data_IF_358429416005
#
_entry.id   IF_358429416005
#
_cell.length_a   1.000
_cell.length_b   1.000
_cell.length_c   1.000
_cell.angle_alpha   90.00
_cell.angle_beta   90.00
_cell.angle_gamma   90.00
#
_symmetry.space_group_name_H-M   'P 1'
#
loop_
_entity.id
_entity.type
_entity.pdbx_description
1 polymer ?
#
# COMPACT_ATOMS: atom_id res chain seq x y z
N UNK A 1 15.25 22.00 16.44
CA UNK A 1 14.73 22.24 15.51
C UNK A 1 12.86 22.46 15.95
N UNK A 2 12.07 23.19 15.36
CA UNK A 2 10.68 24.12 15.52
C UNK A 2 10.68 22.48 15.91
N UNK A 3 8.82 22.35 16.21
CA UNK A 3 8.03 21.46 16.10
C UNK A 3 7.41 20.86 14.44
N UNK A 4 7.71 19.33 14.26
CA UNK A 4 6.78 19.16 13.22
C UNK A 4 5.45 19.69 12.85
N UNK A 5 4.67 20.03 11.30
CA UNK A 5 3.41 21.03 11.26
C UNK A 5 2.70 19.76 10.75
N UNK A 6 3.63 18.51 9.80
CA UNK A 6 2.52 17.88 9.51
C UNK A 6 3.59 16.47 9.78
N UNK A 7 2.56 15.30 9.20
CA UNK A 7 3.24 13.99 8.85
C UNK A 7 2.96 13.31 8.04
N UNK A 8 4.26 12.04 7.24
CA UNK A 8 3.75 11.36 6.07
C UNK A 8 4.10 9.78 6.94
N UNK A 9 2.85 8.47 7.12
CA UNK A 9 3.26 7.22 7.34
C UNK A 9 3.62 6.36 5.85
N UNK A 10 4.69 5.73 6.02
CA UNK A 10 4.63 4.95 4.83
C UNK A 10 4.97 3.42 5.68
N UNK A 11 4.09 2.64 5.07
CA UNK A 11 4.24 0.95 5.39
C UNK A 11 4.68 0.37 4.44
N UNK A 12 5.69 -0.69 5.50
CA UNK A 12 6.84 -0.76 4.25
C UNK A 12 8.04 0.34 4.23
N UNK A 13 7.93 1.13 4.06
CA UNK A 13 9.30 2.29 4.27
C UNK A 13 10.36 2.19 4.30
N UNK A 14 11.27 0.91 4.51
CA UNK A 14 12.51 0.14 5.30
C UNK A 14 13.17 0.19 4.33
N UNK A 15 12.72 -0.74 3.05
CA UNK A 15 13.23 -1.03 2.02
C UNK A 15 12.99 -0.52 1.13
N UNK A 16 13.57 -0.52 -0.33
CA UNK A 16 13.39 -0.34 -2.02
C UNK A 16 12.01 0.87 -1.95
N UNK A 17 11.44 0.59 -2.68
CA UNK A 17 10.24 1.81 -2.96
C UNK A 17 9.65 2.65 -1.94
N UNK A 18 9.21 2.17 -0.76
CA UNK A 18 8.94 2.55 0.60
C UNK A 18 10.21 3.53 0.96
N UNK A 19 11.41 2.89 1.28
CA UNK A 19 12.33 3.51 1.46
C UNK A 19 13.10 4.49 0.53
N UNK A 20 12.89 4.73 -0.67
CA UNK A 20 13.13 5.66 -1.70
C UNK A 20 11.93 7.16 -1.49
N UNK A 21 10.70 6.48 -1.22
CA UNK A 21 9.24 7.39 -1.32
C UNK A 21 9.68 8.14 0.30
N UNK A 22 9.90 7.64 1.56
CA UNK A 22 9.92 8.07 2.34
C UNK A 22 11.14 8.72 2.40
N UNK A 23 12.41 8.97 1.70
CA UNK A 23 13.44 9.81 1.83
C UNK A 23 13.12 10.85 0.47
N UNK A 24 12.52 10.74 -0.32
CA UNK A 24 11.60 11.97 -1.18
C UNK A 24 11.22 13.03 -0.54
N UNK A 25 10.00 12.18 0.44
CA UNK A 25 9.31 12.89 1.22
C UNK A 25 9.80 13.77 2.13
N UNK A 26 11.28 13.25 2.97
CA UNK A 26 11.55 13.77 4.18
C UNK A 26 13.09 15.43 3.48
N UNK A 27 12.70 14.81 2.30
CA UNK A 27 13.80 15.79 1.59
C UNK A 27 12.96 17.22 1.17
N UNK A 28 11.84 16.97 0.89
CA UNK A 28 10.52 17.87 -0.36
C UNK A 28 9.94 18.45 1.39
N UNK A 29 10.03 17.72 2.87
CA UNK A 29 9.16 18.41 3.61
C UNK A 29 10.02 18.24 4.72
N UNK A 30 11.05 18.87 4.90
CA UNK A 30 12.10 18.85 6.03
C UNK A 30 11.69 19.12 7.18
N UNK A 31 10.13 20.09 7.28
CA UNK A 31 9.15 20.02 8.53
C UNK A 31 8.24 19.09 8.62
N UNK A 32 8.04 18.10 8.21
CA UNK A 32 7.38 17.12 8.50
C UNK A 32 7.84 15.82 9.34
N UNK A 33 7.41 15.24 10.19
CA UNK A 33 7.43 13.76 10.85
C UNK A 33 7.64 12.61 9.58
N UNK A 34 8.42 12.48 9.08
CA UNK A 34 7.96 11.11 8.14
C UNK A 34 8.14 9.76 9.16
N UNK A 35 7.19 8.90 8.96
CA UNK A 35 7.34 7.49 9.99
C UNK A 35 6.99 6.03 8.62
N UNK A 36 8.38 5.62 9.57
CA UNK A 36 8.67 4.38 8.20
C UNK A 36 8.47 3.61 9.13
N UNK A 37 7.48 2.16 8.25
CA UNK A 37 6.72 1.51 9.39
C UNK A 37 6.83 -0.28 8.86
N UNK A 38 7.44 -1.02 9.30
CA UNK A 38 7.80 -2.44 8.95
C UNK A 38 7.85 -2.68 10.20
N UNK A 39 7.39 -4.38 9.88
CA UNK A 39 8.21 -5.67 11.22
C UNK A 39 9.52 -5.36 11.92
N UNK A 40 10.44 -4.89 11.09
CA UNK A 40 11.94 -4.88 11.32
C UNK A 40 12.65 -3.92 11.01
N UNK A 41 13.37 -3.07 11.21
CA UNK A 41 14.15 -2.18 10.40
C UNK A 41 15.71 -2.21 10.64
N UNK A 42 15.85 -3.67 9.93
CA UNK A 42 17.59 -4.23 9.92
C UNK A 42 18.56 -2.71 9.10
N UNK A 43 18.08 -2.61 8.73
CA UNK A 43 18.75 -1.70 7.83
C UNK A 43 18.95 -0.37 8.15
N UNK A 44 18.38 -0.22 9.45
CA UNK A 44 18.20 1.32 9.75
C UNK A 44 17.63 2.41 9.13
N UNK A 45 17.04 2.19 8.44
CA UNK A 45 16.19 2.96 7.37
C UNK A 45 15.93 4.65 8.00
N UNK A 46 15.56 4.91 9.07
CA UNK A 46 15.12 6.21 9.20
C UNK A 46 16.71 6.78 9.73
N UNK A 47 17.66 6.20 10.49
CA UNK A 47 18.67 6.55 10.74
C UNK A 47 19.51 6.89 9.40
N UNK A 48 19.65 6.47 8.38
CA UNK A 48 20.05 6.10 6.77
C UNK A 48 19.37 7.59 5.93
N UNK A 49 17.89 7.70 5.94
CA UNK A 49 17.51 8.92 5.74
C UNK A 49 17.82 10.08 6.37
N UNK A 50 17.95 10.04 7.90
CA UNK A 50 18.28 11.20 8.68
C UNK A 50 19.72 11.37 8.34
N UNK A 51 20.61 10.57 8.20
CA UNK A 51 22.22 10.71 7.98
C UNK A 51 22.47 11.10 6.69
N UNK A 52 21.41 10.62 5.74
CA UNK A 52 21.51 11.49 4.35
C UNK A 52 20.85 12.72 4.05
N UNK A 53 20.41 13.27 4.49
CA UNK A 53 19.77 14.44 4.39
C UNK A 53 20.46 15.36 5.32
N UNK A 54 20.97 14.93 6.49
CA UNK A 54 21.23 15.43 7.50
C UNK A 54 20.18 16.00 7.96
N UNK A 55 19.11 15.90 8.34
CA UNK A 55 17.84 15.98 9.09
C UNK A 55 17.85 14.79 10.48
N UNK A 56 16.55 14.91 11.11
CA UNK A 56 15.81 13.67 12.37
C UNK A 56 14.76 13.89 12.12
N UNK A 57 14.24 13.99 11.13
CA UNK A 57 12.52 13.97 10.94
C UNK A 57 11.93 12.60 10.62
N UNK A 58 13.05 11.79 10.52
CA UNK A 58 12.31 10.86 9.86
C UNK A 58 12.10 9.43 11.07
N UNK A 59 11.15 8.47 11.39
CA UNK A 59 11.15 7.89 12.60
C UNK A 59 10.97 6.30 11.84
N UNK A 60 11.26 5.40 12.44
CA UNK A 60 11.18 4.08 12.81
C UNK A 60 9.63 3.89 13.45
N UNK A 61 8.51 3.16 12.93
CA UNK A 61 7.71 2.24 13.60
C UNK A 61 7.60 1.03 13.69
N UNK A 62 7.31 0.13 14.35
CA UNK A 62 6.84 -1.31 14.10
C UNK A 62 5.81 -1.34 13.90
N UNK A 63 5.59 -2.14 12.84
CA UNK A 63 3.60 -2.05 11.80
C UNK A 63 4.03 -3.90 11.48
N UNK A 64 2.81 -4.90 11.69
CA UNK A 64 2.93 -5.99 11.38
C UNK A 64 1.22 -5.89 10.65
N UNK A 65 1.22 -5.87 9.84
CA UNK A 65 0.10 -5.54 8.84
C UNK A 65 -0.79 -7.17 8.64
N UNK A 66 -0.10 -8.44 9.35
CA UNK A 66 -0.56 -9.66 9.03
C UNK A 66 -1.59 -10.16 10.79
N UNK A 67 -1.56 -9.41 11.54
CA UNK A 67 -1.82 -8.93 12.84
C UNK A 67 -2.25 -7.70 13.18
N UNK A 68 -4.19 -7.96 13.14
CA UNK A 68 -4.51 -6.54 13.63
C UNK A 68 -4.52 -6.06 14.89
N UNK A 69 -4.12 -6.96 15.67
CA UNK A 69 -3.94 -6.48 17.10
C UNK A 69 -2.69 -5.40 17.30
N UNK A 70 -1.54 -5.66 16.47
CA UNK A 70 -0.24 -5.04 16.11
C UNK A 70 -1.13 -3.69 15.61
N UNK A 71 -1.56 -3.93 14.97
CA UNK A 71 -2.37 -2.72 14.00
C UNK A 71 -2.68 -2.11 14.91
N UNK A 72 -3.73 -2.35 15.86
CA UNK A 72 -4.18 -1.50 17.35
C UNK A 72 -3.39 -0.98 17.76
N UNK A 73 -2.35 -1.83 18.41
CA UNK A 73 -1.31 -1.49 18.86
C UNK A 73 -0.91 0.02 18.33
N UNK A 74 -0.45 -0.18 17.22
CA UNK A 74 0.07 0.87 16.71
C UNK A 74 -0.50 2.40 16.60
N UNK A 75 -1.56 2.15 16.21
CA UNK A 75 -2.78 3.17 16.02
C UNK A 75 -3.07 4.15 17.79
N UNK A 76 -3.32 3.22 18.66
CA UNK A 76 -3.34 3.18 20.14
C UNK A 76 -1.80 4.05 20.40
N UNK A 77 -0.37 3.92 19.88
CA UNK A 77 0.60 4.51 19.88
C UNK A 77 0.82 5.76 19.63
N UNK A 78 -0.09 5.39 18.44
CA UNK A 78 0.29 6.91 17.45
C UNK A 78 -0.72 7.82 18.13
N UNK A 79 -2.02 7.68 18.77
CA UNK A 79 -3.02 8.52 19.30
C UNK A 79 -2.62 8.88 20.97
N UNK A 80 -1.70 8.30 21.12
CA UNK A 80 -1.23 8.45 23.05
C UNK A 80 -0.06 9.67 22.74
N UNK A 81 0.46 9.87 21.78
CA UNK A 81 1.69 10.65 21.26
C UNK A 81 0.57 11.91 20.71
N UNK A 82 1.18 13.23 21.04
CA UNK A 82 1.10 14.36 20.54
C UNK A 82 1.95 14.37 19.25
N UNK A 83 1.39 13.39 17.71
CA UNK A 83 2.24 13.50 16.85
C UNK A 83 1.17 14.29 16.37
N UNK A 84 2.15 14.95 15.22
CA UNK A 84 1.53 16.24 14.12
C UNK A 84 0.15 15.41 13.45
N UNK A 85 -0.29 16.46 12.88
CA UNK A 85 -1.69 16.07 11.70
C UNK A 85 -0.97 14.82 10.80
N UNK A 86 -1.63 13.71 10.10
CA UNK A 86 -1.29 13.01 9.48
C UNK A 86 -1.43 13.53 7.53
N UNK A 87 -0.46 14.27 7.12
CA UNK A 87 -0.56 15.20 5.81
C UNK A 87 -0.93 14.05 4.40
N UNK A 88 0.08 12.71 4.84
CA UNK A 88 0.45 11.89 4.20
C UNK A 88 0.25 9.86 4.19
N UNK A 89 -0.81 9.57 3.81
CA UNK A 89 -0.67 8.19 4.16
C UNK A 89 -0.48 7.24 2.83
N UNK A 90 0.61 6.30 3.33
CA UNK A 90 1.27 5.42 2.19
C UNK A 90 1.06 4.26 2.29
N UNK A 91 -0.21 3.27 2.41
CA UNK A 91 -0.31 1.68 2.00
C UNK A 91 0.46 1.15 0.74
N UNK A 92 1.65 1.07 1.66
CA UNK A 92 2.72 0.36 0.49
C UNK A 92 2.50 -1.03 0.34
N UNK A 93 2.95 -1.03 1.83
CA UNK A 93 3.58 -2.33 2.52
C UNK A 93 2.91 -3.44 1.42
N UNK A 94 3.49 -4.76 0.96
CA UNK A 94 2.99 -6.06 0.28
C UNK A 94 4.03 -7.37 0.31
N UNK A 95 3.44 -8.09 0.97
CA UNK A 95 4.26 -9.62 0.81
C UNK A 95 3.01 -10.25 -0.54
N UNK A 96 4.11 -11.16 -1.42
CA UNK A 96 3.40 -11.90 -2.03
C UNK A 96 4.18 -13.39 -1.30
N UNK A 97 3.80 -14.17 -1.58
CA UNK A 97 3.45 -16.17 -1.46
C UNK A 97 3.46 -16.52 -2.57
N UNK A 98 4.69 -17.07 -3.50
CA UNK A 98 4.47 -17.31 -4.70
C UNK A 98 4.29 -18.86 -5.05
N UNK A 99 4.50 -19.57 -3.95
CA UNK A 99 4.27 -21.24 -3.84
C UNK A 99 3.07 -21.25 -3.36
N UNK A 100 2.46 -22.02 -2.17
CA UNK A 100 1.17 -22.20 -1.38
C UNK A 100 0.54 -21.29 -0.95
N UNK A 101 -0.93 -21.70 -0.63
CA UNK A 101 -1.34 -20.73 0.19
C UNK A 101 -1.09 -20.53 2.14
N UNK A 102 -1.07 -19.32 2.28
CA UNK A 102 -0.44 -19.09 3.99
C UNK A 102 -1.15 -18.01 4.12
N UNK A 103 -1.75 -18.54 5.55
CA UNK A 103 -2.70 -18.08 6.55
C UNK A 103 -2.06 -17.38 7.49
N UNK A 104 -2.53 -16.48 8.08
CA UNK A 104 -2.11 -15.77 9.29
C UNK A 104 -2.94 -16.30 10.52
N UNK A 105 -2.23 -15.99 11.47
CA UNK A 105 -2.63 -16.39 12.45
C UNK A 105 -4.41 -16.35 12.90
N UNK A 106 -4.63 -15.18 12.21
CA UNK A 106 -6.09 -15.10 12.44
C UNK A 106 -7.13 -15.52 11.25
N UNK A 107 -6.30 -16.69 10.55
CA UNK A 107 -7.18 -17.93 9.58
C UNK A 107 -6.99 -16.99 8.28
N UNK A 108 -6.96 -16.05 8.02
CA UNK A 108 -6.91 -15.36 6.57
C UNK A 108 -6.14 -15.45 5.93
N UNK A 109 -6.39 -15.41 4.15
CA UNK A 109 -4.93 -15.40 2.85
C UNK A 109 -4.02 -14.39 3.66
N UNK A 110 -2.56 -15.02 3.84
CA UNK A 110 -1.82 -13.55 4.51
C UNK A 110 -1.01 -12.52 3.21
N UNK A 111 -1.71 -12.61 2.02
CA UNK A 111 -1.20 -11.70 1.07
C UNK A 111 -2.85 -11.19 0.85
N UNK A 112 -3.71 -10.95 0.66
CA UNK A 112 -5.04 -10.46 1.47
C UNK A 112 -5.16 -9.70 2.36
N UNK A 113 -4.99 -10.56 4.01
CA UNK A 113 -4.47 -10.02 4.82
C UNK A 113 -3.83 -8.60 5.10
N UNK A 114 -2.20 -8.40 4.52
CA UNK A 114 -1.54 -8.07 4.36
C UNK A 114 -1.54 -6.48 3.50
N UNK A 115 -2.32 -7.20 2.56
CA UNK A 115 -1.89 -5.72 1.66
C UNK A 115 -3.33 -5.21 1.63
N UNK A 116 -4.10 -5.59 1.69
CA UNK A 116 -5.70 -4.82 1.89
C UNK A 116 -6.36 -4.84 3.32
N UNK A 117 -6.67 -5.97 4.49
CA UNK A 117 -7.50 -6.01 5.04
C UNK A 117 -6.45 -5.22 6.55
N UNK A 118 -5.13 -5.45 6.58
CA UNK A 118 -4.34 -4.66 7.57
C UNK A 118 -4.23 -3.12 7.23
N UNK A 119 -4.17 -2.78 6.38
CA UNK A 119 -4.06 -1.42 5.09
C UNK A 119 -5.19 -0.62 5.79
N UNK A 120 -6.62 -1.41 5.34
CA UNK A 120 -7.81 -0.74 5.68
C UNK A 120 -7.88 -0.47 7.07
N UNK A 121 -8.08 -1.42 8.08
CA UNK A 121 -7.75 -1.33 9.59
C UNK A 121 -7.09 0.02 9.64
N UNK A 122 -5.55 -0.22 9.54
CA UNK A 122 -5.02 0.75 9.47
C UNK A 122 -5.22 2.26 9.35
N UNK A 123 -5.92 2.81 7.85
CA UNK A 123 -6.57 3.49 7.25
C UNK A 123 -7.88 4.04 8.25
N UNK A 124 -8.62 3.42 8.93
CA UNK A 124 -9.52 3.63 9.55
C UNK A 124 -8.76 4.03 10.71
N UNK A 125 -8.53 3.52 11.70
CA UNK A 125 -7.88 3.67 12.90
C UNK A 125 -7.11 5.14 13.12
N UNK A 126 -6.76 5.62 11.69
CA UNK A 126 -5.56 6.86 11.70
C UNK A 126 -6.69 7.78 10.92
N UNK A 127 -7.91 7.58 10.86
CA UNK A 127 -8.95 8.26 9.77
C UNK A 127 -9.04 9.64 10.68
N UNK A 128 -9.08 9.74 12.05
CA UNK A 128 -9.73 10.94 13.13
C UNK A 128 -8.26 11.86 12.66
N UNK A 129 -6.96 11.10 12.81
CA UNK A 129 -5.74 11.64 12.88
C UNK A 129 -5.04 12.13 11.73
N UNK A 130 -6.09 12.01 10.52
CA UNK A 130 -5.78 12.47 9.03
C UNK A 130 -6.15 14.32 9.00
N UNK A 131 -5.09 15.02 8.68
CA UNK A 131 -4.95 16.19 8.18
C UNK A 131 -6.06 17.03 7.13
N UNK A 132 -6.78 18.09 7.31
CA UNK A 132 -7.60 18.06 6.29
C UNK A 132 -6.80 18.38 4.58
N UNK A 133 -7.09 17.99 3.66
CA UNK A 133 -6.38 17.84 1.97
C UNK A 133 -5.26 16.59 2.50
N UNK A 134 -5.76 15.54 3.44
CA UNK A 134 -4.61 14.47 3.52
C UNK A 134 -5.03 13.69 2.46
N UNK A 135 -3.79 12.96 1.47
CA UNK A 135 -3.57 11.99 0.88
C UNK A 135 -3.41 11.35 0.93
N UNK A 136 -3.88 9.88 0.83
CA UNK A 136 -4.18 8.44 1.13
C UNK A 136 -3.42 7.99 -0.71
N UNK A 137 -2.60 6.95 -0.49
CA UNK A 137 -1.61 6.11 -1.55
C UNK A 137 -1.81 5.15 -1.60
N UNK A 138 -2.60 4.22 -2.26
CA UNK A 138 -2.82 2.76 -2.27
C UNK A 138 -1.89 1.70 -3.35
N UNK A 139 -0.99 1.09 -2.82
CA UNK A 139 0.02 0.49 -3.71
C UNK A 139 -0.28 -0.56 -4.85
N UNK A 140 -0.93 -0.73 -5.27
CA UNK A 140 -1.26 -1.58 -6.62
C UNK A 140 -0.32 -2.23 -7.42
N UNK A 141 -0.82 -2.79 -8.35
CA UNK A 141 0.16 -3.14 -9.37
C UNK A 141 -0.56 -3.60 -10.92
N UNK A 142 -0.19 -3.68 -12.03
CA UNK A 142 -0.30 -3.64 -13.05
C UNK A 142 -0.66 -5.05 -13.13
N UNK A 143 -0.13 -6.34 -12.69
CA UNK A 143 -0.97 -7.65 -12.63
C UNK A 143 -2.37 -7.49 -12.36
N UNK A 144 -3.21 -6.37 -11.59
CA UNK A 144 -4.19 -6.59 -11.69
C UNK A 144 -5.57 -6.69 -13.08
N UNK A 145 -5.00 -6.38 -14.13
CA UNK A 145 -5.48 -6.82 -15.66
C UNK A 145 -4.94 -7.15 -16.39
N UNK A 146 -5.50 -8.19 -16.77
CA UNK A 146 -5.70 -8.80 -18.14
C UNK A 146 -5.21 -8.48 -19.02
N UNK A 147 -5.77 -7.38 -19.37
CA UNK A 147 -4.59 -6.59 -20.72
C UNK A 147 -3.27 -6.15 -21.03
N UNK A 148 -2.47 -6.35 -19.36
CA UNK A 148 -1.08 -5.75 -19.22
C UNK A 148 -0.56 -7.08 -19.51
N UNK A 149 -1.09 -8.36 -19.77
CA UNK A 149 -0.14 -9.16 -20.09
C UNK A 149 1.52 -9.84 -19.23
N UNK A 150 0.95 -9.34 -17.84
CA UNK A 150 2.38 -9.35 -16.96
C UNK A 150 2.80 -10.28 -16.80
N UNK A 151 2.55 -11.63 -17.13
CA UNK A 151 3.05 -13.01 -16.94
C UNK A 151 2.52 -13.56 -15.88
N UNK A 152 1.83 -13.18 -15.18
CA UNK A 152 0.90 -13.22 -13.49
C UNK A 152 -0.58 -14.36 -13.97
N UNK A 153 -1.18 -15.35 -13.66
CA UNK A 153 -2.58 -15.18 -13.84
C UNK A 153 -3.42 -13.68 -13.75
N UNK A 154 -4.73 -14.37 -14.64
CA UNK A 154 -5.50 -12.82 -14.18
C UNK A 154 -6.35 -12.87 -13.02
N UNK A 155 -6.72 -11.74 -12.67
CA UNK A 155 -7.22 -11.10 -11.22
C UNK A 155 -8.61 -11.85 -11.67
N UNK A 156 -9.28 -12.40 -10.56
CA UNK A 156 -9.95 -13.04 -10.54
C UNK A 156 -10.39 -12.98 -9.40
N UNK A 157 -11.85 -12.00 -8.85
CA UNK A 157 -12.83 -11.51 -8.10
C UNK A 157 -13.99 -11.58 -7.64
N UNK A 158 -14.14 -12.91 -7.05
CA UNK A 158 -15.68 -13.03 -6.92
C UNK A 158 -16.13 -12.30 -5.47
N UNK A 159 -15.55 -12.72 -4.31
CA UNK A 159 -16.07 -11.98 -2.92
C UNK A 159 -15.31 -11.76 -2.30
N UNK A 160 -15.30 -11.34 -1.00
CA UNK A 160 -13.74 -10.77 -0.46
C UNK A 160 -13.84 -11.88 0.76
N UNK A 161 -14.69 -12.72 0.99
CA UNK A 161 -15.21 -13.68 1.86
C UNK A 161 -13.93 -14.69 1.15
N UNK A 162 -14.08 -15.07 -0.14
CA UNK A 162 -13.47 -16.04 -0.95
C UNK A 162 -11.62 -15.67 -1.00
N UNK A 163 -11.64 -14.18 -0.90
CA UNK A 163 -9.63 -13.58 -0.69
C UNK A 163 -9.36 -13.95 0.55
N UNK A 164 -10.82 -13.89 1.76
CA UNK A 164 -9.90 -14.44 2.97
C UNK A 164 -9.79 -16.47 3.17
N UNK A 165 -11.02 -16.31 2.95
CA UNK A 165 -11.20 -18.14 3.05
C UNK A 165 -11.19 -18.99 1.73
N UNK A 166 -10.08 -18.72 0.53
CA UNK A 166 -10.37 -19.69 -0.51
C UNK A 166 -10.74 -20.50 -0.69
N UNK A 167 -11.75 -21.02 -1.59
CA UNK A 167 -12.19 -22.39 -1.79
C UNK A 167 -10.91 -23.31 -1.98
N UNK A 168 -11.34 -24.36 -2.06
CA UNK A 168 -10.39 -25.75 -2.24
C UNK A 168 -9.91 -25.38 -4.10
N UNK A 169 -10.69 -25.26 -4.75
CA UNK A 169 -10.24 -24.71 -6.08
C UNK A 169 -9.48 -23.54 -6.27
N UNK A 170 -9.42 -22.78 -5.68
CA UNK A 170 -8.73 -21.27 -5.35
C UNK A 170 -7.57 -21.74 -4.55
N UNK A 171 -7.48 -22.27 -3.50
CA UNK A 171 -6.51 -22.55 -2.33
C UNK A 171 -5.34 -23.29 -2.97
N UNK A 172 -5.49 -24.19 -4.26
CA UNK A 172 -4.34 -25.21 -4.87
C UNK A 172 -3.67 -24.20 -5.88
N UNK A 173 -4.41 -23.13 -6.15
CA UNK A 173 -3.90 -22.18 -7.33
C UNK A 173 -2.29 -21.79 -6.76
N UNK A 174 -1.32 -21.27 -7.56
CA UNK A 174 -0.22 -20.69 -7.14
C UNK A 174 -0.39 -19.36 -6.61
N UNK A 175 0.38 -18.91 -5.56
CA UNK A 175 -0.14 -17.55 -4.73
C UNK A 175 -0.13 -16.25 -5.21
N UNK A 176 0.57 -16.16 -6.92
CA UNK A 176 0.70 -15.59 -7.74
C UNK A 176 -0.69 -15.09 -8.07
N UNK A 177 -1.83 -16.04 -8.15
CA UNK A 177 -3.15 -15.81 -8.22
C UNK A 177 -3.96 -14.90 -6.83
N UNK A 178 -3.35 -15.18 -5.82
CA UNK A 178 -3.91 -14.47 -4.77
C UNK A 178 -3.16 -12.97 -4.47
N UNK A 179 -1.83 -13.22 -4.77
CA UNK A 179 -1.38 -11.63 -5.04
C UNK A 179 -1.95 -10.68 -6.04
N UNK A 180 -2.28 -11.54 -6.93
CA UNK A 180 -2.99 -10.77 -8.75
C UNK A 180 -4.59 -10.44 -8.03
N UNK A 181 -5.17 -11.19 -7.18
CA UNK A 181 -6.11 -10.38 -7.17
C UNK A 181 -6.26 -9.96 -5.76
N UNK A 182 -5.61 -9.57 -4.87
CA UNK A 182 -5.27 -8.81 -3.72
C UNK A 182 -4.84 -7.71 -4.45
N UNK A 183 -3.99 -7.47 -5.40
CA UNK A 183 -4.29 -5.95 -6.78
C UNK A 183 -5.00 -5.30 -6.72
N UNK A 184 -6.17 -6.24 -7.46
CA UNK A 184 -7.48 -5.66 -7.67
C UNK A 184 -8.35 -4.94 -6.52
N UNK A 185 -8.06 -5.74 -5.02
CA UNK A 185 -9.02 -5.67 -4.59
C UNK A 185 -8.61 -4.31 -3.89
N UNK A 186 -6.60 -4.02 -4.30
CA UNK A 186 -6.85 -2.56 -3.60
C UNK A 186 -7.05 -1.35 -4.19
N UNK A 187 -7.27 -1.34 -5.79
CA UNK A 187 -8.01 -0.60 -6.80
C UNK A 187 -9.21 -0.35 -6.37
N UNK A 188 -9.86 -1.40 -6.68
CA UNK A 188 -11.76 -1.44 -5.71
C UNK A 188 -11.61 -1.06 -4.49
N UNK A 189 -11.29 -1.03 -3.76
CA UNK A 189 -10.77 -0.38 -2.16
C UNK A 189 -10.51 0.72 -2.33
N UNK A 190 -9.81 1.67 -3.56
CA UNK A 190 -9.05 3.23 -3.54
C UNK A 190 -10.64 3.83 -4.03
N UNK A 191 -11.67 3.35 -4.99
CA UNK A 191 -12.97 3.42 -5.68
C UNK A 191 -13.78 3.60 -4.53
N UNK A 192 -13.58 2.31 -3.95
CA UNK A 192 -14.69 2.49 -2.92
C UNK A 192 -15.06 3.48 -1.72
N UNK A 193 -13.40 3.34 -1.38
CA UNK A 193 -13.21 5.23 -0.32
C UNK A 193 -13.03 6.60 -0.97
N UNK A 194 -12.63 6.50 -2.21
CA UNK A 194 -13.02 7.32 -3.04
C UNK A 194 -14.54 7.85 -2.86
N UNK A 195 -15.25 7.11 -3.35
CA UNK A 195 -16.77 7.18 -3.35
C UNK A 195 -17.69 7.75 -1.83
N UNK A 196 -17.05 7.09 -1.08
CA UNK A 196 -17.51 7.29 0.54
C UNK A 196 -16.73 8.86 1.11
N UNK A 197 -15.65 8.93 0.58
CA UNK A 197 -14.69 9.98 1.32
C UNK A 197 -16.02 11.25 0.53
N UNK A 198 -15.87 11.47 -0.61
CA UNK A 198 -16.60 11.91 -0.97
C UNK A 198 -18.28 12.29 0.01
N UNK A 199 -19.17 11.41 -0.22
CA UNK A 199 -20.42 11.88 0.43
C UNK A 199 -20.47 11.75 1.57
N UNK A 200 -19.48 11.45 2.36
CA UNK A 200 -19.36 11.42 4.04
C UNK A 200 -19.15 12.65 5.03
N UNK A 201 -17.57 12.66 4.45
CA UNK A 201 -16.51 14.19 4.49
C UNK A 201 -16.06 15.02 3.51
N UNK A 202 -16.70 15.41 2.41
CA UNK A 202 -16.54 16.03 1.69
C UNK A 202 -15.49 17.29 1.77
N UNK A 203 -16.22 18.15 3.07
CA UNK A 203 -14.93 19.31 3.55
C UNK A 203 -13.99 18.95 4.12
N UNK A 204 -13.52 17.52 4.14
CA UNK A 204 -12.26 17.14 4.86
C UNK A 204 -11.18 17.24 3.80
N UNK A 205 -12.02 17.20 2.81
CA UNK A 205 -10.67 17.83 1.53
C UNK A 205 -9.82 16.37 1.08
N UNK A 206 -10.60 14.77 1.72
CA UNK A 206 -9.38 13.99 1.80
C UNK A 206 -9.01 13.50 0.51
N UNK A 207 -8.17 12.81 -0.08
CA UNK A 207 -7.79 12.28 -1.62
C UNK A 207 -7.36 10.93 -1.72
N UNK A 208 -7.78 9.50 -2.48
CA UNK A 208 -7.42 8.67 -2.26
C UNK A 208 -6.53 8.16 -3.75
N UNK A 209 -5.82 7.93 -3.94
CA UNK A 209 -5.58 7.03 -5.23
C UNK A 209 -4.62 6.10 -5.18
N UNK A 210 -4.81 5.25 -6.60
CA UNK A 210 -3.75 3.67 -6.28
C UNK A 210 -2.28 4.41 -6.96
N UNK A 211 -1.79 3.12 -7.14
CA UNK A 211 -0.08 3.88 -7.62
C UNK A 211 0.45 2.18 -8.33
N UNK A 212 0.53 1.46 -9.53
CA UNK A 212 1.47 1.32 -9.87
C UNK A 212 2.96 1.40 -9.90
N UNK A 213 3.79 1.22 -9.25
CA UNK A 213 5.07 1.00 -8.96
C UNK A 213 6.23 0.94 -10.36
N UNK A 214 5.19 -0.39 -11.08
CA UNK A 214 5.80 -1.03 -12.53
C UNK A 214 6.76 -1.92 -11.65
N UNK A 215 7.41 -2.68 -12.13
CA UNK A 215 8.28 -3.86 -11.73
C UNK A 215 9.35 -3.68 -11.92
N UNK A 216 10.18 -3.84 -10.74
CA UNK A 216 11.36 -3.61 -9.82
C UNK A 216 12.31 -4.66 -9.68
N UNK A 217 12.92 -4.76 -10.71
CA UNK A 217 13.57 -6.06 -10.49
C UNK A 217 15.20 -5.70 -9.48
N UNK A 218 15.13 -6.73 -8.49
CA UNK A 218 16.44 -6.79 -7.43
C UNK A 218 15.14 -5.87 -5.92
N UNK A 219 13.66 -5.63 -6.27
CA UNK A 219 13.27 -5.26 -5.00
C UNK A 219 12.68 -5.85 -4.13
N UNK A 220 12.88 -6.21 -3.02
CA UNK A 220 12.48 -7.20 -1.83
C UNK A 220 11.31 -7.80 -2.11
N UNK A 221 10.08 -7.57 -2.95
CA UNK A 221 9.26 -8.46 -3.45
C UNK A 221 9.47 -9.70 -3.45
N UNK A 222 10.55 -10.19 -4.74
CA UNK A 222 10.84 -11.84 -4.48
C UNK A 222 11.38 -12.38 -3.14
N UNK A 223 11.28 -11.64 -1.85
CA UNK A 223 11.71 -12.09 -0.97
C UNK A 223 11.60 -13.97 -0.66
N UNK A 224 10.51 -14.52 -0.77
CA UNK A 224 9.80 -15.52 -0.62
C UNK A 224 10.12 -16.91 -1.98
N UNK A 225 10.08 -16.34 -3.15
CA UNK A 225 11.11 -16.92 -4.09
C UNK A 225 11.99 -17.69 -3.39
N UNK A 226 12.26 -19.10 -3.88
CA UNK A 226 13.23 -20.06 -4.08
C UNK A 226 14.77 -19.20 -4.60
N UNK A 227 15.71 -19.68 -3.65
CA UNK A 227 16.93 -19.18 -3.82
C UNK A 227 17.50 -18.79 -5.35
N UNK A 228 17.17 -19.46 -6.04
CA UNK A 228 17.58 -19.44 -7.72
C UNK A 228 17.06 -18.29 -8.32
N UNK A 229 15.35 -18.05 -8.20
CA UNK A 229 15.22 -16.99 -8.77
C UNK A 229 15.32 -15.79 -8.21
N UNK A 230 15.62 -15.61 -7.02
CA UNK A 230 15.99 -14.65 -5.94
C UNK A 230 17.22 -14.19 -6.20
N UNK A 231 18.09 -15.00 -6.41
CA UNK A 231 19.82 -14.73 -6.68
C UNK A 231 19.82 -13.83 -8.34
N UNK A 232 18.51 -14.43 -9.26
CA UNK A 232 18.61 -13.77 -10.66
C UNK A 232 17.79 -12.64 -10.71
N UNK A 233 16.63 -12.48 -9.43
CA UNK A 233 16.32 -11.19 -9.29
C UNK A 233 17.07 -9.72 -8.76
N UNK A 234 18.04 -10.51 -7.79
CA UNK A 234 18.79 -9.43 -7.24
C UNK A 234 20.21 -9.27 -7.92
N UNK A 235 20.65 -10.02 -8.94
CA UNK A 235 22.07 -10.04 -9.46
C UNK A 235 21.89 -9.52 -10.84
N UNK A 236 20.87 -10.64 -11.19
CA UNK A 236 20.80 -10.55 -12.80
C UNK A 236 19.88 -9.54 -13.42
N UNK A 237 18.84 -9.62 -13.12
CA UNK A 237 17.73 -8.90 -14.24
C UNK A 237 17.58 -7.17 -13.76
N UNK A 238 18.33 -6.65 -12.78
CA UNK A 238 18.44 -5.35 -12.83
C UNK A 238 19.58 -4.59 -13.66
N UNK A 239 20.60 -5.16 -13.83
CA UNK A 239 21.58 -4.96 -14.86
C UNK A 239 21.31 -5.46 -16.67
N UNK A 240 19.53 -6.37 -16.81
CA UNK A 240 19.20 -6.64 -18.03
C UNK A 240 18.03 -5.31 -18.56
N UNK A 241 17.73 -4.55 -17.31
CA UNK A 241 16.71 -3.72 -17.30
C UNK A 241 16.49 -2.83 -18.73
N UNK A 242 17.24 -2.27 -19.29
CA UNK A 242 16.96 -1.85 -20.81
C UNK A 242 16.96 -2.69 -21.38
N UNK A 243 16.99 -3.92 -21.40
CA UNK A 243 16.50 -5.13 -22.77
C UNK A 243 14.92 -5.63 -21.94
N UNK A 244 14.83 -5.38 -20.94
CA UNK A 244 13.42 -6.03 -20.19
C UNK A 244 12.56 -4.91 -20.53
N UNK A 245 13.00 -3.61 -20.26
CA UNK A 245 11.80 -2.75 -20.86
C UNK A 245 11.26 -2.73 -22.66
N UNK A 246 12.25 -3.08 -23.47
CA UNK A 246 12.08 -3.71 -24.88
C UNK A 246 11.39 -4.41 -24.91
N UNK A 247 11.73 -5.63 -24.28
CA UNK A 247 11.38 -6.98 -24.80
C UNK A 247 9.75 -7.52 -24.02
N UNK A 248 9.30 -6.57 -22.85
CA UNK A 248 8.56 -7.02 -21.91
C UNK A 248 7.29 -6.05 -21.77
N UNK A 249 7.82 -4.74 -20.72
CA UNK A 249 6.65 -3.55 -20.58
C UNK A 249 8.02 -2.64 -20.37
N UNK A 250 7.46 -1.29 -20.82
CA UNK A 250 8.27 -0.25 -20.48
C UNK A 250 7.93 0.17 -19.27
N UNK A 251 7.27 -0.51 -18.43
CA UNK A 251 6.98 0.36 -16.95
C UNK A 251 7.64 -0.93 -15.94
N UNK A 252 9.09 -0.56 -16.40
CA UNK A 252 10.14 -1.20 -15.37
C UNK A 252 10.66 -0.14 -14.69
N UNK A 253 11.17 -0.38 -13.39
CA UNK A 253 12.02 0.87 -13.00
C UNK A 253 12.53 0.27 -11.80
N UNK A 254 13.70 1.27 -11.42
CA UNK A 254 14.71 1.05 -10.40
C UNK A 254 13.96 1.46 -9.38
N UNK A 255 14.32 1.16 -7.97
CA UNK A 255 13.00 1.03 -6.90
C UNK A 255 13.54 2.84 -6.23
N UNK A 256 14.72 3.28 -6.73
CA UNK A 256 14.32 5.08 -6.73
C UNK A 256 13.96 5.58 -7.40
N UNK A 257 13.59 5.01 -8.82
CA UNK A 257 12.77 5.82 -9.83
C UNK A 257 11.35 6.21 -9.33
N UNK A 258 10.41 4.64 -8.89
CA UNK A 258 9.58 4.53 -8.59
C UNK A 258 8.82 4.77 -7.00
N UNK A 259 10.17 4.85 -6.25
CA UNK A 259 10.18 5.31 -5.15
C UNK A 259 9.67 7.46 -4.51
N UNK A 260 10.31 8.17 -6.12
CA UNK A 260 10.14 8.95 -5.89
C UNK A 260 8.76 9.60 -6.88
N UNK A 261 8.47 8.39 -7.56
CA UNK A 261 6.80 8.84 -8.23
C UNK A 261 6.03 8.55 -6.90
N UNK A 262 5.93 7.57 -6.32
CA UNK A 262 5.40 7.03 -5.10
C UNK A 262 4.72 8.57 -4.50
N UNK A 263 6.74 8.99 -3.79
CA UNK A 263 6.43 10.08 -3.40
C UNK A 263 5.48 11.34 -3.99
N UNK A 264 5.57 11.44 -4.91
CA UNK A 264 4.66 12.41 -6.17
C UNK A 264 3.46 12.25 -5.95
N UNK A 265 3.11 11.02 -5.97
CA UNK A 265 1.22 11.06 -5.38
C UNK A 265 1.22 11.65 -4.34
N UNK A 266 2.00 11.06 -3.02
CA UNK A 266 1.62 11.85 -1.78
C UNK A 266 2.02 13.48 -1.83
N UNK A 267 2.83 14.37 -2.22
CA UNK A 267 3.48 15.13 -1.97
C UNK A 267 2.76 16.50 -3.00
N UNK A 268 3.07 15.98 -4.79
CA UNK A 268 3.32 16.86 -5.12
C UNK A 268 2.05 17.63 -5.71
N UNK A 269 2.33 19.07 -5.82
CA UNK A 269 1.20 20.28 -5.81
C UNK A 269 0.35 20.26 -7.11
N UNK A 270 1.26 19.19 -7.65
CA UNK A 270 0.17 18.69 -9.79
C UNK A 270 -1.28 17.86 -9.42
N UNK A 271 -0.58 17.08 -8.15
CA UNK A 271 -1.76 16.61 -7.68
C UNK A 271 -2.99 16.27 -6.91
N UNK A 272 -2.76 17.84 -6.23
CA UNK A 272 -3.69 18.52 -5.53
C UNK A 272 -5.13 18.35 -5.73
N UNK A 273 -6.26 17.42 -4.84
CA UNK A 273 -7.73 17.79 -5.19
C UNK A 273 -7.99 16.17 -6.05
N UNK A 274 -6.58 15.70 -6.67
CA UNK A 274 -6.92 14.39 -7.46
C UNK A 274 -7.29 13.33 -6.52
N UNK A 275 -8.33 12.86 -7.06
CA UNK A 275 -8.69 11.71 -5.74
C UNK A 275 -9.38 10.93 -6.83
N UNK A 276 -9.30 9.62 -6.40
CA UNK A 276 -9.93 8.14 -7.38
C UNK A 276 -9.26 7.70 -8.67
N UNK A 277 -8.39 7.88 -8.79
CA UNK A 277 -7.32 7.91 -9.95
C UNK A 277 -6.08 6.76 -9.56
N UNK A 278 -5.86 6.15 -10.80
CA UNK A 278 -4.74 4.95 -10.52
C UNK A 278 -3.96 5.98 -11.49
N UNK A 279 -2.78 5.76 -11.00
CA UNK A 279 -1.15 5.85 -11.89
C UNK A 279 -0.35 4.74 -12.01
N UNK A 280 0.15 4.49 -13.21
CA UNK A 280 1.02 3.50 -13.34
C UNK A 280 2.52 4.73 -14.03
N UNK A 281 3.32 4.86 -12.93
CA UNK A 281 4.42 5.52 -12.77
C UNK A 281 3.93 7.04 -12.66
N UNK A 282 4.18 7.90 -13.98
CA UNK A 282 3.49 9.45 -13.70
C UNK A 282 2.44 9.44 -13.97
N UNK A 283 1.82 8.78 -15.07
CA UNK A 283 0.67 8.69 -16.17
C UNK A 283 -0.51 8.15 -14.90
N UNK A 284 -1.69 8.82 -14.99
CA UNK A 284 -2.95 8.30 -14.90
C UNK A 284 -3.44 7.54 -16.39
N UNK A 285 -3.86 6.33 -15.77
CA UNK A 285 -4.66 5.47 -16.92
C UNK A 285 -5.51 5.32 -16.57
N UNK A 286 -5.76 3.75 -16.90
CA UNK A 286 -7.70 3.63 -16.96
C UNK A 286 -7.03 2.05 -16.05
N UNK A 287 -7.65 1.16 -14.88
CA UNK A 287 -7.84 0.33 -14.35
C UNK A 287 -8.30 -0.91 -15.36
N UNK A 288 -8.47 -2.14 -14.70
CA UNK A 288 -8.80 -3.36 -15.65
C UNK A 288 -10.24 -3.16 -15.61
N UNK A 289 -11.01 -3.69 -16.15
CA UNK A 289 -12.41 -3.72 -16.45
C UNK A 289 -13.67 -4.06 -14.85
N UNK A 290 -12.89 -5.26 -14.61
CA UNK A 290 -13.58 -5.56 -13.28
C UNK A 290 -13.15 -4.70 -12.13
N UNK A 291 -12.54 -3.88 -12.47
CA UNK A 291 -12.41 -2.90 -10.85
C UNK A 291 -13.55 -1.60 -10.76
N UNK A 292 -14.27 -1.42 -12.03
CA UNK A 292 -14.99 -0.51 -12.10
C UNK A 292 -16.77 -1.29 -11.53
N UNK A 293 -16.59 -2.53 -10.91
CA UNK A 293 -18.14 -2.96 -10.29
C UNK A 293 -18.06 -2.30 -9.30
N UNK A 294 -19.36 -1.19 -8.62
CA UNK A 294 -19.95 -1.09 -7.58
C UNK A 294 -20.11 -2.28 -6.56
N UNK A 295 -20.95 -3.10 -7.34
CA UNK A 295 -21.24 -4.14 -6.37
C UNK A 295 -20.01 -4.75 -5.67
N UNK A 296 -18.87 -5.30 -6.47
CA UNK A 296 -17.44 -5.89 -5.58
C UNK A 296 -17.19 -4.73 -4.88
N UNK A 297 -17.16 -3.02 -5.05
CA UNK A 297 -16.66 -2.23 -4.32
C UNK A 297 -17.56 -2.20 -2.78
N UNK A 298 -18.78 -2.74 -3.11
CA UNK A 298 -19.38 -2.79 -1.70
C UNK A 298 -19.16 -3.89 -0.85
N UNK A 299 -19.18 -5.23 -1.62
CA UNK A 299 -19.30 -6.74 -1.04
C UNK A 299 -17.70 -6.40 -0.23
N UNK A 300 -16.95 -5.94 -1.36
CA UNK A 300 -15.43 -5.67 -0.26
C UNK A 300 -15.18 -4.62 1.20
N UNK A 301 -16.19 -3.81 0.57
CA UNK A 301 -16.35 -3.03 1.93
C UNK A 301 -16.71 -3.48 3.09
N UNK A 302 -17.79 -3.95 3.02
CA UNK A 302 -18.89 -4.15 4.12
C UNK A 302 -18.14 -5.51 4.62
N UNK A 303 -17.60 -6.40 4.04
CA UNK A 303 -17.00 -7.58 4.48
C UNK A 303 -15.25 -7.00 5.30
N UNK A 304 -14.50 -6.07 4.50
CA UNK A 304 -13.68 -5.49 5.75
C UNK A 304 -14.08 -4.81 6.83
N UNK A 305 -15.12 -3.74 6.52
CA UNK A 305 -15.84 -2.68 8.27
C UNK A 305 -16.30 -4.36 8.91
N UNK A 306 -16.76 -5.03 8.09
CA UNK A 306 -17.50 -6.22 9.85
C UNK A 306 -16.08 -7.20 9.87
N UNK A 307 -15.26 -7.82 9.30
CA UNK A 307 -13.70 -7.87 9.47
C UNK A 307 -12.89 -7.56 10.66
N UNK A 308 -12.86 -6.21 10.11
CA UNK A 308 -11.81 -5.39 10.98
C UNK A 308 -12.65 -4.65 12.36
N UNK A 309 -13.74 -4.50 12.41
CA UNK A 309 -14.46 -3.81 13.69
C UNK A 309 -14.45 -4.88 15.09
N UNK A 310 -14.58 -4.62 16.28
CA UNK A 310 -15.26 -5.10 17.33
C UNK A 310 -16.35 -5.70 17.29
N UNK A 311 -16.95 -4.03 17.00
CA UNK A 311 -18.34 -4.05 17.49
C UNK A 311 -18.92 -2.97 17.11
N UNK A 312 -20.12 -3.17 16.41
CA UNK A 312 -21.35 -2.02 15.78
C UNK A 312 -20.58 -0.71 15.70
N UNK A 313 -20.57 -0.42 17.25
CA UNK A 313 -20.32 0.99 17.07
C UNK A 313 -18.77 1.66 16.68
N UNK A 314 -17.57 0.68 16.90
CA UNK A 314 -16.41 0.71 16.14
C UNK A 314 -16.41 0.75 14.35
N UNK A 315 -17.26 0.17 14.07
CA UNK A 315 -17.92 -0.62 12.79
C UNK A 315 -18.53 1.26 12.26
N UNK A 316 -19.73 1.59 12.63
CA UNK A 316 -20.47 2.98 12.42
C UNK A 316 -19.01 3.86 12.46
N UNK A 317 -18.09 4.22 13.05
CA UNK A 317 -17.21 5.00 13.12
C UNK A 317 -15.90 5.06 12.33
N UNK A 318 -15.83 3.74 11.76
CA UNK A 318 -15.05 3.46 10.81
C UNK A 318 -15.31 4.19 9.43
N UNK A 319 -17.14 3.36 9.28
CA UNK A 319 -18.12 3.95 8.32
C UNK A 319 -18.05 5.84 8.06
N UNK A 320 -18.22 6.58 9.48
CA UNK A 320 -17.96 8.26 9.54
C UNK A 320 -16.94 8.53 9.44
N UNK A 321 -14.94 8.34 9.37
CA UNK A 321 -13.63 8.34 9.37
C UNK A 321 -13.24 9.41 10.64
N UNK A 322 -14.08 8.70 11.36
CA UNK A 322 -14.01 9.63 12.94
C UNK A 322 -13.86 8.94 13.85
#
# INVERSE_FOLDING_TARGET
MAAPTGSAIITGGTLNLGYYAALEIARQHPDWLVVVCSRSDKEHAAESINKTLKQTNTIFLPLDLSDTKNVRAFATEWSSKSRPPIQALLLNAALQFPNELVLTSEGIESTFAITHVGHALLFHLLAPHLAPNARIVVTSSGTHDPDMKSGFPDANYVSAEQLAHPPPDVATKPGTQHYTNSKLANIMWTYALHRRLHERVKERGLTVNAFDPGLMPGSGLAREYGAVFRFAWHKVMPKMTPVLKVLFTPNIHKPSESGALLARCAVSDELAGVSGKYFEGAKEIKSSLPSYDEKKWDDLWEWTIKYCAQDETEAARFDAFN
#
